data_IF_590702840979
#
_entry.id   IF_590702840979
#
_cell.length_a   1.000
_cell.length_b   1.000
_cell.length_c   1.000
_cell.angle_alpha   90.00
_cell.angle_beta   90.00
_cell.angle_gamma   90.00
#
_symmetry.space_group_name_H-M   'P 1'
#
loop_
_entity.id
_entity.type
_entity.pdbx_description
1 polymer ?
#
# COMPACT_ATOMS: atom_id res chain seq x y z
N UNK A 1 -10.96 -0.65 3.53
CA UNK A 1 -10.12 0.04 2.95
C UNK A 1 -11.22 0.84 2.14
N UNK A 2 -11.36 2.30 2.35
CA UNK A 2 -12.39 2.97 1.60
C UNK A 2 -12.28 2.55 -0.10
N UNK A 3 -13.93 2.84 -0.38
CA UNK A 3 -14.49 2.87 -2.07
C UNK A 3 -13.92 4.37 -2.36
N UNK A 4 -13.71 4.51 -3.65
CA UNK A 4 -14.05 3.46 -4.40
C UNK A 4 -12.78 2.05 -4.95
N UNK A 5 -11.67 2.53 -4.28
CA UNK A 5 -10.36 1.56 -4.50
C UNK A 5 -10.99 0.53 -3.64
N UNK A 6 -11.41 0.25 -3.13
CA UNK A 6 -11.80 -1.02 -2.72
C UNK A 6 -12.50 -2.39 -3.46
N UNK A 7 -13.97 -1.77 -3.99
CA UNK A 7 -14.52 -2.73 -5.52
C UNK A 7 -13.48 -2.58 -6.69
N UNK A 8 -12.21 -1.78 -7.08
CA UNK A 8 -11.34 -1.53 -7.53
C UNK A 8 -10.40 -2.62 -8.10
N UNK A 9 -9.86 -2.70 -6.43
CA UNK A 9 -8.45 -3.54 -6.31
C UNK A 9 -9.19 -5.16 -6.68
N UNK A 10 -10.90 -5.39 -5.91
CA UNK A 10 -11.36 -6.58 -6.37
C UNK A 10 -11.77 -7.41 -7.69
N UNK A 11 -11.81 -5.95 -8.47
CA UNK A 11 -12.36 -6.10 -9.63
C UNK A 11 -10.92 -5.87 -10.84
N UNK A 12 -9.39 -5.95 -10.08
CA UNK A 12 -8.60 -6.24 -10.75
C UNK A 12 -8.21 -4.91 -11.85
N UNK A 13 -8.76 -3.81 -11.45
CA UNK A 13 -8.55 -2.72 -12.11
C UNK A 13 -7.81 -1.73 -11.27
N UNK A 14 -7.19 -1.83 -10.18
CA UNK A 14 -6.00 -1.42 -9.17
C UNK A 14 -5.29 -2.62 -9.21
N UNK A 15 -4.53 -2.59 -9.28
CA UNK A 15 -3.30 -3.91 -9.13
C UNK A 15 -2.23 -3.49 -7.86
N UNK A 16 -1.94 -2.54 -7.14
CA UNK A 16 -1.23 -1.46 -6.35
C UNK A 16 -1.87 -1.41 -5.56
N UNK A 17 -1.88 -1.87 -3.98
CA UNK A 17 -2.57 -1.02 -2.79
C UNK A 17 -1.03 -0.39 -2.32
N UNK A 18 -2.03 1.25 -1.77
CA UNK A 18 -0.68 2.25 -1.64
C UNK A 18 -0.33 2.31 0.02
N UNK A 19 0.20 2.09 0.59
CA UNK A 19 0.29 2.50 1.96
C UNK A 19 1.53 3.22 2.66
N UNK A 20 1.25 3.58 3.57
CA UNK A 20 1.97 4.50 4.27
C UNK A 20 3.68 3.24 4.92
N UNK A 21 2.90 2.06 5.08
CA UNK A 21 4.24 1.32 6.04
C UNK A 21 3.96 -0.36 5.34
N UNK A 22 4.82 -1.01 5.12
CA UNK A 22 5.10 -1.97 4.70
C UNK A 22 3.91 -3.07 4.62
N UNK A 23 3.78 -4.17 3.59
CA UNK A 23 2.78 -5.44 3.82
C UNK A 23 3.42 -6.06 4.91
N UNK A 24 2.34 -6.23 5.56
CA UNK A 24 2.69 -7.00 7.19
C UNK A 24 2.63 -8.67 6.40
N UNK A 25 1.99 -8.97 5.41
CA UNK A 25 1.79 -10.39 4.90
C UNK A 25 2.37 -10.76 3.63
N UNK A 26 2.38 -12.02 3.27
CA UNK A 26 2.01 -12.21 1.81
C UNK A 26 1.36 -13.37 1.30
N UNK A 27 0.35 -13.44 0.73
CA UNK A 27 -0.73 -14.70 0.40
C UNK A 27 -2.19 -13.51 0.28
N UNK A 28 -2.72 -14.40 0.61
CA UNK A 28 -4.29 -14.24 0.38
C UNK A 28 -4.45 -13.20 1.22
N UNK A 29 -5.56 -11.82 0.81
CA UNK A 29 -5.82 -10.62 1.75
C UNK A 29 -6.97 -10.36 1.08
N UNK A 30 -8.21 -10.57 2.47
CA UNK A 30 -9.14 -10.19 2.04
C UNK A 30 -9.88 -9.14 1.66
N UNK A 31 -10.28 -8.29 1.20
CA UNK A 31 -10.63 -6.96 0.92
C UNK A 31 -12.46 -6.52 1.30
N UNK A 32 -12.01 -5.73 2.50
CA UNK A 32 -13.28 -5.21 3.58
C UNK A 32 -13.27 -3.58 2.78
N UNK A 33 -14.57 -3.28 1.89
CA UNK A 33 -14.89 -1.81 2.22
C UNK A 33 -15.16 -1.08 3.18
N UNK A 34 -15.07 0.27 3.74
CA UNK A 34 -15.31 0.93 4.82
C UNK A 34 -16.05 1.28 5.14
N UNK A 35 -17.28 1.45 5.45
CA UNK A 35 -18.48 2.07 5.82
C UNK A 35 -18.31 3.91 5.16
N UNK A 36 -17.54 4.49 4.78
CA UNK A 36 -17.48 5.79 4.21
C UNK A 36 -17.99 5.63 2.60
N UNK A 37 -19.22 6.29 2.49
CA UNK A 37 -20.40 6.29 0.80
C UNK A 37 -19.17 6.79 0.38
N UNK A 38 -18.77 6.45 -1.01
CA UNK A 38 -18.12 7.56 -1.54
C UNK A 38 -18.97 8.79 -2.37
N UNK A 39 -17.97 9.98 -2.52
CA UNK A 39 -18.79 10.64 -3.17
C UNK A 39 -18.92 10.12 -4.90
N UNK A 40 -19.79 10.68 -5.32
CA UNK A 40 -20.05 10.48 -6.67
C UNK A 40 -18.54 10.87 -7.76
N UNK A 41 -17.95 12.34 -7.17
CA UNK A 41 -17.18 12.91 -8.10
C UNK A 41 -15.90 12.11 -7.68
N UNK A 42 -15.97 11.73 -6.31
CA UNK A 42 -14.51 10.71 -6.28
C UNK A 42 -14.70 9.47 -6.97
N UNK A 43 -15.75 8.88 -7.34
CA UNK A 43 -15.84 7.76 -8.12
C UNK A 43 -15.49 8.21 -9.79
N UNK A 44 -15.82 8.86 -10.24
CA UNK A 44 -15.54 9.56 -11.20
C UNK A 44 -14.68 10.18 -11.75
N UNK A 45 -13.31 11.14 -10.58
CA UNK A 45 -12.14 11.03 -10.91
C UNK A 45 -11.41 10.15 -10.69
N UNK A 46 -11.53 8.91 -9.52
CA UNK A 46 -11.10 7.54 -9.75
C UNK A 46 -10.93 6.52 -10.97
N UNK A 47 -12.29 6.57 -11.41
CA UNK A 47 -12.51 5.77 -13.06
C UNK A 47 -11.95 6.19 -14.02
N UNK A 48 -11.89 7.80 -14.29
CA UNK A 48 -11.04 8.47 -15.43
C UNK A 48 -9.39 8.26 -14.86
N UNK A 49 -9.03 8.64 -13.84
CA UNK A 49 -7.60 8.67 -13.46
C UNK A 49 -6.96 6.90 -13.59
N UNK A 50 -8.05 5.62 -13.88
CA UNK A 50 -7.74 4.89 -14.02
C UNK A 50 -7.96 4.50 -15.89
N UNK A 51 -8.80 5.23 -16.43
CA UNK A 51 -9.11 4.98 -18.16
C UNK A 51 -7.35 5.38 -18.74
N UNK A 52 -7.24 6.62 -17.81
CA UNK A 52 -5.58 7.02 -18.35
C UNK A 52 -4.59 6.10 -17.69
N UNK A 53 -4.54 5.41 -16.65
CA UNK A 53 -2.86 4.70 -16.69
C UNK A 53 -3.02 3.41 -17.42
N UNK A 54 -4.21 3.10 -17.87
CA UNK A 54 -4.66 1.82 -18.98
C UNK A 54 -4.88 2.65 -20.15
N UNK A 55 -4.16 3.44 -20.59
CA UNK A 55 -4.37 4.42 -22.38
C UNK A 55 -3.33 4.21 -22.30
N UNK A 56 -1.84 5.13 -21.62
CA UNK A 56 -0.85 4.49 -21.33
C UNK A 56 -0.60 3.42 -21.99
N UNK A 57 -0.92 1.78 -21.62
CA UNK A 57 -0.59 0.99 -22.34
C UNK A 57 -1.72 0.54 -23.25
N UNK A 58 -2.24 1.32 -24.10
CA UNK A 58 -2.79 1.42 -25.10
C UNK A 58 -4.46 0.12 -24.68
N UNK A 59 -4.83 0.63 -23.21
CA UNK A 59 -5.62 -0.08 -23.39
C UNK A 59 -7.18 1.11 -22.69
N UNK A 60 -7.83 1.08 -23.72
CA UNK A 60 -9.08 2.12 -23.21
C UNK A 60 -10.73 1.57 -23.42
N UNK A 61 -10.97 0.10 -23.40
CA UNK A 61 -12.30 -0.96 -22.53
C UNK A 61 -11.67 -1.24 -21.45
N UNK A 62 -11.95 -0.32 -20.41
CA UNK A 62 -11.78 -0.63 -18.97
C UNK A 62 -13.61 -1.12 -18.50
N UNK A 63 -14.22 -2.16 -17.95
CA UNK A 63 -15.06 -2.61 -17.20
C UNK A 63 -15.25 -1.95 -15.85
N UNK A 64 -15.71 -0.50 -15.81
CA UNK A 64 -15.83 -0.38 -14.12
C UNK A 64 -17.23 -1.06 -13.86
N UNK A 65 -16.81 -1.31 -11.80
CA UNK A 65 -18.18 -2.01 -11.08
C UNK A 65 -19.56 -0.79 -11.58
N UNK A 66 -20.72 -1.16 -11.37
CA UNK A 66 -21.89 -0.08 -11.60
C UNK A 66 -21.85 -0.01 -10.08
N UNK A 67 -21.30 -0.69 -9.01
CA UNK A 67 -21.75 -0.33 -7.64
C UNK A 67 -20.77 -0.57 -6.55
N UNK A 68 -20.60 0.53 -6.31
CA UNK A 68 -19.68 0.12 -4.49
C UNK A 68 -19.88 0.03 -3.50
N UNK A 69 -20.46 -1.32 -2.83
CA UNK A 69 -21.17 -1.51 -1.89
C UNK A 69 -20.17 -1.08 -0.50
N UNK A 70 -20.63 -0.62 0.44
CA UNK A 70 -19.73 -0.32 1.95
C UNK A 70 -20.10 -1.67 2.65
N UNK A 71 -19.28 -1.43 4.04
CA UNK A 71 -19.73 -2.35 4.90
C UNK A 71 -19.57 -3.60 4.46
N UNK A 72 -18.91 -3.73 3.93
CA UNK A 72 -19.40 -5.27 3.24
C UNK A 72 -17.59 -6.15 2.93
N UNK A 73 -17.72 -6.99 3.42
CA UNK A 73 -16.51 -8.30 2.68
C UNK A 73 -16.33 -8.30 1.28
N UNK A 74 -15.72 -7.98 -0.06
CA UNK A 74 -15.97 -7.81 -1.08
C UNK A 74 -15.53 -8.80 -2.42
N UNK A 75 -14.18 -9.75 -1.40
CA UNK A 75 -13.20 -10.04 -2.37
C UNK A 75 -11.78 -10.67 -1.61
N UNK A 76 -10.96 -11.41 -2.53
CA UNK A 76 -9.70 -11.08 -2.25
C UNK A 76 -8.72 -11.02 -3.34
N UNK A 77 -7.39 -10.55 -3.06
CA UNK A 77 -6.11 -10.44 -4.09
C UNK A 77 -5.31 -10.96 -3.02
N UNK A 78 -3.98 -11.88 -4.05
CA UNK A 78 -3.14 -11.92 -3.49
C UNK A 78 -1.97 -11.42 -3.54
N UNK A 79 -1.36 -10.78 -2.43
CA UNK A 79 -0.01 -10.01 -2.08
C UNK A 79 1.08 -11.07 -2.33
N UNK A 80 1.25 -10.41 -3.18
CA UNK A 80 2.79 -11.55 -3.77
C UNK A 80 4.05 -10.44 -3.74
N UNK A 81 3.37 -9.13 -3.49
CA UNK A 81 4.51 -8.11 -3.34
C UNK A 81 4.72 -6.82 -1.85
N UNK A 82 5.93 -6.29 -1.86
CA UNK A 82 5.32 -4.93 -1.27
C UNK A 82 7.06 -4.19 -1.66
N UNK A 83 7.16 -3.38 -2.20
CA UNK A 83 8.05 -2.54 -2.90
C UNK A 83 7.95 -0.70 -2.79
N UNK A 84 9.33 -0.36 -2.42
CA UNK A 84 8.96 1.15 -2.23
C UNK A 84 8.98 1.81 -3.87
N UNK A 85 7.77 3.14 -3.88
CA UNK A 85 7.36 3.87 -4.94
C UNK A 85 8.35 4.07 -5.93
N UNK A 86 9.61 4.55 -5.57
CA UNK A 86 10.61 4.38 -6.57
C UNK A 86 11.33 3.33 -7.22
N UNK A 87 11.52 2.03 -6.26
CA UNK A 87 11.74 0.90 -6.98
C UNK A 87 11.11 0.62 -7.89
N UNK A 88 9.53 0.26 -7.71
CA UNK A 88 8.43 0.26 -8.68
C UNK A 88 8.61 1.10 -9.81
N UNK A 89 9.00 2.38 -9.74
CA UNK A 89 8.45 3.14 -10.97
C UNK A 89 10.11 3.03 -11.90
N UNK A 90 11.39 2.14 -11.34
CA UNK A 90 12.28 1.71 -11.87
C UNK A 90 11.74 0.24 -12.68
N UNK A 91 11.18 -0.73 -12.68
CA UNK A 91 10.65 -1.71 -12.93
C UNK A 91 10.61 -1.72 -14.09
N UNK A 92 11.54 -1.19 -15.55
CA UNK A 92 10.89 -1.40 -16.66
C UNK A 92 9.94 -2.42 -17.54
N UNK A 93 10.27 -3.82 -17.08
CA UNK A 93 9.24 -5.34 -17.53
C UNK A 93 7.99 -4.86 -16.45
N UNK A 94 7.32 -3.86 -15.84
CA UNK A 94 6.34 -3.62 -15.96
C UNK A 94 5.58 -2.80 -16.44
N UNK A 95 4.16 -2.55 -16.98
CA UNK A 95 3.81 -1.93 -17.85
C UNK A 95 3.75 -0.75 -16.82
N UNK A 96 3.69 0.79 -18.09
CA UNK A 96 3.75 2.37 -17.25
C UNK A 96 2.54 2.19 -16.50
N UNK A 97 1.80 1.76 -17.25
CA UNK A 97 0.29 2.45 -16.20
C UNK A 97 0.28 2.07 -14.53
N UNK A 98 0.99 0.47 -14.27
CA UNK A 98 0.93 -0.18 -13.17
C UNK A 98 1.83 0.28 -11.89
N UNK A 99 3.05 1.56 -12.64
CA UNK A 99 4.13 1.84 -12.19
C UNK A 99 3.26 3.21 -11.86
N UNK A 100 2.48 3.93 -12.39
CA UNK A 100 2.02 5.05 -11.91
C UNK A 100 1.00 5.09 -10.84
N UNK A 101 0.43 4.19 -10.65
CA UNK A 101 -0.42 3.22 -9.54
C UNK A 101 0.59 3.75 -8.18
N UNK A 102 1.42 3.85 -8.43
CA UNK A 102 2.78 3.43 -7.17
C UNK A 102 2.84 4.94 -6.47
N UNK A 103 1.86 5.76 -6.13
CA UNK A 103 2.22 6.72 -5.41
C UNK A 103 2.17 7.08 -3.67
N UNK A 104 2.71 5.91 -3.44
CA UNK A 104 3.03 5.98 -2.09
C UNK A 104 3.95 5.23 -1.70
N UNK A 105 4.75 5.73 -0.61
CA UNK A 105 6.00 5.01 -0.02
C UNK A 105 6.44 3.59 -0.01
N UNK A 106 4.86 2.75 0.69
CA UNK A 106 5.24 1.06 0.38
C UNK A 106 3.75 0.87 -0.78
N UNK A 107 4.55 0.08 -1.44
CA UNK A 107 3.13 -0.33 -2.95
C UNK A 107 3.43 -2.28 -2.51
N UNK A 108 2.30 -2.32 -2.61
CA UNK A 108 1.95 -3.32 -2.46
C UNK A 108 1.49 -4.03 -3.38
N UNK A 109 2.02 -4.55 -4.09
CA UNK A 109 2.01 -5.86 -5.12
C UNK A 109 0.98 -6.89 -5.09
N UNK A 110 -0.28 -6.18 -5.78
CA UNK A 110 -1.84 -7.28 -5.89
C UNK A 110 -1.74 -8.09 -7.13
N UNK A 111 -2.49 -9.30 -7.22
CA UNK A 111 -2.67 -10.05 -8.23
C UNK A 111 -3.53 -11.40 -8.17
N UNK A 112 -4.34 -11.77 -8.74
CA UNK A 112 -5.37 -12.88 -8.54
C UNK A 112 -6.63 -12.72 -7.73
N UNK A 113 -7.28 -10.90 -8.31
CA UNK A 113 -8.32 -10.84 -7.54
C UNK A 113 -9.77 -11.56 -7.76
N UNK A 114 -10.21 -12.20 -6.85
CA UNK A 114 -11.11 -12.75 -6.64
C UNK A 114 -12.49 -12.34 -5.50
N UNK A 115 -13.23 -11.90 -6.62
CA UNK A 115 -14.83 -11.38 -6.14
C UNK A 115 -15.92 -12.71 -5.45
N UNK A 116 -16.39 -11.88 -4.44
CA UNK A 116 -17.72 -12.74 -3.50
C UNK A 116 -18.82 -12.37 -4.55
N UNK A 117 -19.73 -13.98 -4.47
CA UNK A 117 -20.78 -13.72 -5.66
C UNK A 117 -21.73 -12.89 -5.06
N UNK A 118 -21.64 -12.92 -3.65
CA UNK A 118 -22.68 -12.15 -2.90
C UNK A 118 -21.42 -11.52 -1.82
N UNK A 119 -21.13 -10.31 -1.85
CA UNK A 119 -20.42 -9.73 -0.67
C UNK A 119 -20.96 -9.45 0.52
N UNK A 120 -20.23 -10.05 1.70
CA UNK A 120 -21.26 -10.57 3.16
C UNK A 120 -20.47 -9.05 3.97
N UNK A 121 -22.50 -8.48 4.60
CA UNK A 121 -21.52 -7.72 5.72
C UNK A 121 -21.19 -8.17 6.78
N UNK A 122 -19.96 -7.17 7.01
CA UNK A 122 -19.21 -7.75 8.37
C UNK A 122 -18.97 -6.09 8.84
N UNK A 123 -18.44 -6.01 10.24
CA UNK A 123 -17.75 -4.95 10.46
C UNK A 123 -16.15 -4.90 10.03
N UNK A 124 -16.01 -3.95 9.49
CA UNK A 124 -14.33 -3.50 9.43
C UNK A 124 -13.34 -3.13 10.60
N UNK A 125 -12.18 -3.36 10.48
CA UNK A 125 -11.27 -2.94 11.51
C UNK A 125 -10.47 -2.22 10.84
N UNK A 126 -9.74 -1.08 11.61
CA UNK A 126 -8.66 -0.68 11.01
C UNK A 126 -7.06 -1.27 10.85
N UNK A 127 -6.19 -1.45 9.72
CA UNK A 127 -5.48 -2.28 9.51
C UNK A 127 -5.18 -3.58 8.63
N UNK A 128 -4.43 -4.01 9.25
CA UNK A 128 -4.71 -5.97 8.52
C UNK A 128 -4.94 -6.55 9.85
N UNK A 129 -6.25 -7.72 9.66
CA UNK A 129 -6.61 -7.91 10.82
C UNK A 129 -7.24 -9.26 9.94
N UNK A 130 -7.39 -10.57 11.72
CA UNK A 130 -7.76 -11.63 11.11
C UNK A 130 -9.29 -11.96 10.82
N UNK A 131 -9.67 -12.55 9.73
CA UNK A 131 -11.34 -12.93 9.76
C UNK A 131 -12.18 -13.86 10.93
N UNK A 132 -13.30 -13.36 11.15
CA UNK A 132 -13.67 -14.52 12.03
C UNK A 132 -13.62 -15.73 11.42
N UNK A 133 -13.64 -17.16 11.85
CA UNK A 133 -13.39 -18.57 11.26
C UNK A 133 -14.77 -18.62 10.37
N UNK A 134 -15.84 -18.30 10.84
CA UNK A 134 -17.07 -18.15 10.20
C UNK A 134 -17.16 -17.48 8.63
N UNK A 135 -16.78 -15.99 9.04
CA UNK A 135 -17.06 -15.39 7.70
C UNK A 135 -15.65 -15.64 7.02
N UNK A 136 -14.48 -16.36 7.11
CA UNK A 136 -13.14 -17.01 6.17
C UNK A 136 -13.87 -18.11 5.77
N UNK A 137 -15.13 -19.25 6.66
CA UNK A 137 -15.17 -20.32 5.84
C UNK A 137 -16.16 -20.02 4.94
N UNK A 138 -16.90 -19.11 4.88
CA UNK A 138 -18.26 -18.51 4.63
C UNK A 138 -17.35 -18.28 3.00
N UNK A 139 -16.78 -16.98 3.11
CA UNK A 139 -15.78 -16.48 2.08
C UNK A 139 -14.95 -17.36 1.23
N UNK A 140 -14.36 -18.49 1.83
CA UNK A 140 -13.83 -19.16 0.76
C UNK A 140 -14.79 -19.99 -0.05
N UNK A 141 -15.78 -20.63 0.33
CA UNK A 141 -16.76 -21.12 -0.36
C UNK A 141 -17.14 -20.59 -1.50
N UNK A 142 -17.94 -18.80 -0.97
CA UNK A 142 -18.11 -18.19 -1.75
C UNK A 142 -17.71 -17.51 -3.10
N UNK A 143 -16.13 -17.48 -3.21
CA UNK A 143 -15.23 -16.95 -4.10
C UNK A 143 -15.79 -17.48 -5.66
N UNK A 144 -15.88 -16.76 -6.17
CA UNK A 144 -15.68 -17.00 -7.91
C UNK A 144 -14.09 -16.84 -8.58
N UNK A 145 -13.45 -17.57 -8.77
CA UNK A 145 -11.96 -17.47 -9.55
C UNK A 145 -13.03 -16.37 -10.64
N UNK A 146 -12.18 -15.19 -11.32
CA UNK A 146 -12.89 -14.24 -12.55
C UNK A 146 -11.69 -14.70 -13.35
N UNK A 147 -11.84 -16.30 -13.97
CA UNK A 147 -11.39 -16.02 -15.80
C UNK A 147 -11.11 -14.88 -16.24
N UNK A 148 -10.32 -14.00 -16.16
CA UNK A 148 -11.01 -13.24 -17.36
C UNK A 148 -11.56 -13.84 -19.05
N UNK A 149 -12.61 -12.78 -19.38
CA UNK A 149 -12.63 -13.50 -20.91
C UNK A 149 -11.17 -13.31 -21.66
N UNK A 150 -11.18 -14.85 -21.95
CA UNK A 150 -10.06 -15.16 -22.87
C UNK A 150 -11.03 -14.99 -24.36
N UNK A 151 -11.19 -14.00 -25.03
CA UNK A 151 -11.24 -13.54 -26.47
C UNK A 151 -10.66 -13.11 -27.01
N UNK A 152 -9.35 -13.51 -27.84
CA UNK A 152 -9.11 -13.18 -29.13
C UNK A 152 -8.73 -11.81 -29.75
N UNK A 153 -7.26 -11.84 -29.50
CA UNK A 153 -6.17 -11.75 -30.14
C UNK A 153 -4.93 -12.22 -29.53
N UNK A 154 -4.29 -13.29 -30.48
CA UNK A 154 -3.28 -13.93 -30.11
C UNK A 154 -1.71 -13.91 -29.67
N UNK A 155 -1.57 -14.38 -28.78
CA UNK A 155 0.20 -14.75 -29.22
C UNK A 155 1.18 -14.02 -29.22
N UNK A 156 1.30 -13.48 -27.95
CA UNK A 156 2.68 -12.90 -27.93
C UNK A 156 3.02 -11.75 -26.53
N UNK A 157 2.44 -11.44 -26.07
CA UNK A 157 1.84 -10.50 -24.33
C UNK A 157 2.12 -11.12 -23.29
N UNK A 158 1.22 -12.62 -23.09
CA UNK A 158 0.81 -13.33 -22.43
C UNK A 158 2.33 -14.18 -21.86
N UNK A 159 3.08 -14.56 -22.73
CA UNK A 159 4.38 -15.36 -22.55
C UNK A 159 5.69 -14.39 -21.92
N UNK A 160 5.11 -12.89 -22.31
CA UNK A 160 6.48 -12.05 -22.09
C UNK A 160 5.68 -11.46 -20.56
N UNK A 161 4.72 -11.10 -20.23
CA UNK A 161 4.55 -10.75 -18.67
C UNK A 161 4.79 -12.08 -17.74
N UNK A 162 4.39 -13.32 -17.93
CA UNK A 162 4.44 -13.85 -17.14
C UNK A 162 6.12 -14.43 -16.96
N UNK A 163 7.03 -14.62 -17.82
CA UNK A 163 8.38 -14.55 -17.78
C UNK A 163 9.27 -13.31 -17.33
N UNK A 164 8.62 -12.41 -17.79
CA UNK A 164 9.28 -11.36 -16.39
C UNK A 164 8.95 -11.10 -14.92
N UNK A 165 7.56 -11.73 -14.61
CA UNK A 165 6.97 -11.83 -13.44
C UNK A 165 8.27 -12.95 -12.78
N UNK A 166 8.08 -13.77 -13.52
CA UNK A 166 8.69 -15.18 -12.94
C UNK A 166 10.54 -15.12 -13.13
N UNK A 167 11.10 -14.08 -13.81
CA UNK A 167 12.72 -13.40 -13.89
C UNK A 167 12.49 -12.67 -12.47
N UNK A 168 11.96 -11.89 -12.58
CA UNK A 168 11.84 -11.01 -11.29
C UNK A 168 11.90 -11.83 -9.87
N UNK A 169 10.90 -12.99 -10.03
CA UNK A 169 10.79 -13.68 -8.71
C UNK A 169 12.23 -14.60 -8.26
N UNK A 170 13.21 -15.09 -9.90
CA UNK A 170 14.23 -15.62 -10.02
C UNK A 170 15.37 -14.60 -9.65
N UNK A 171 14.94 -13.39 -9.84
CA UNK A 171 16.22 -12.66 -9.41
C UNK A 171 16.45 -12.19 -7.69
N UNK A 172 15.45 -12.17 -7.40
CA UNK A 172 15.18 -11.48 -5.57
C UNK A 172 15.72 -12.56 -4.77
N UNK A 173 15.63 -13.80 -5.57
CA UNK A 173 16.28 -15.25 -4.72
C UNK A 173 17.69 -15.05 -4.46
N UNK A 174 18.02 -14.96 -5.83
CA UNK A 174 19.75 -14.55 -6.51
C UNK A 174 20.68 -13.24 -5.35
N UNK A 175 19.75 -12.42 -5.30
CA UNK A 175 20.19 -11.78 -4.29
C UNK A 175 20.41 -12.18 -2.49
N UNK A 176 19.76 -12.81 -2.20
CA UNK A 176 19.84 -13.33 -0.92
C UNK A 176 20.88 -14.14 -0.64
N UNK A 177 21.40 -14.93 -1.75
CA UNK A 177 22.42 -15.61 -1.49
C UNK A 177 24.18 -14.91 -1.56
N UNK A 178 23.87 -13.69 -2.09
CA UNK A 178 25.46 -12.80 -2.25
C UNK A 178 25.61 -11.82 -0.82
N UNK A 179 24.62 -11.71 -0.25
CA UNK A 179 24.49 -11.42 1.36
C UNK A 179 24.88 -12.48 2.22
N UNK A 180 24.58 -13.88 1.85
CA UNK A 180 25.43 -14.80 2.40
C UNK A 180 26.40 -15.48 2.20
N UNK A 181 27.34 -15.49 1.26
CA UNK A 181 28.52 -15.47 0.72
C UNK A 181 29.60 -14.56 1.13
N UNK A 182 28.99 -13.01 1.14
CA UNK A 182 30.06 -12.10 1.75
C UNK A 182 29.88 -12.43 3.86
N UNK A 183 28.89 -12.95 3.97
CA UNK A 183 28.90 -13.47 5.53
C UNK A 183 30.09 -14.55 5.91
N UNK A 184 29.79 -15.80 5.12
CA UNK A 184 30.65 -16.93 4.87
C UNK A 184 32.28 -16.45 4.43
N UNK A 185 32.24 -15.35 3.71
CA UNK A 185 33.85 -15.14 3.28
C UNK A 185 34.53 -14.12 4.38
N UNK A 186 33.69 -13.86 4.93
CA UNK A 186 34.18 -12.89 6.39
C UNK A 186 34.67 -13.67 7.48
N UNK A 187 34.42 -15.15 7.55
CA UNK A 187 34.36 -15.52 8.95
C UNK A 187 35.92 -17.23 8.56
N UNK A 188 36.31 -16.98 7.45
CA UNK A 188 37.40 -17.53 7.46
C UNK A 188 38.93 -16.83 7.20
N UNK A 189 38.75 -15.71 7.31
CA UNK A 189 40.07 -14.66 7.37
C UNK A 189 40.89 -14.75 8.21
N UNK A 190 40.29 -14.87 9.37
CA UNK A 190 41.17 -14.90 11.14
C UNK A 190 41.21 -15.84 11.45
N UNK A 191 42.32 -16.74 11.00
CA UNK A 191 43.43 -17.60 11.93
C UNK A 191 44.76 -17.56 10.86
N UNK A 192 45.55 -16.60 11.62
CA UNK A 192 46.88 -17.24 11.83
C UNK A 192 47.86 -16.15 12.15
N UNK A 193 48.14 -16.49 13.13
CA UNK A 193 49.89 -16.38 14.08
C UNK A 193 50.16 -14.56 14.29
N UNK A 194 50.37 -14.30 15.59
CA UNK A 194 50.81 -14.94 16.54
C UNK A 194 52.05 -14.21 16.95
N UNK A 195 52.70 -13.25 17.88
CA UNK A 195 53.69 -13.11 18.91
C UNK A 195 54.09 -12.06 18.30
N UNK A 196 54.47 -10.88 20.15
CA UNK A 196 55.30 -10.39 20.84
C UNK A 196 55.21 -8.98 21.21
N UNK A 197 54.99 -8.25 22.35
CA UNK A 197 56.24 -7.76 23.13
C UNK A 197 56.20 -6.52 23.18
N UNK A 198 55.89 -6.29 24.63
CA UNK A 198 56.55 -4.73 25.49
C UNK A 198 55.71 -3.42 25.59
N UNK A 199 55.41 -2.62 26.18
CA UNK A 199 55.66 -2.53 28.27
C UNK A 199 55.23 -1.20 28.21
N UNK A 200 54.68 -1.14 29.25
CA UNK A 200 54.81 -0.04 30.55
C UNK A 200 53.37 0.72 30.85
N UNK A 201 52.44 0.77 31.67
CA UNK A 201 51.97 1.93 33.00
C UNK A 201 51.40 3.47 32.10
N UNK A 202 50.53 3.59 32.50
CA UNK A 202 50.21 3.90 34.25
C UNK A 202 49.01 4.49 34.06
N UNK A 203 48.46 4.31 35.46
CA UNK A 203 47.06 4.54 36.35
C UNK A 203 45.70 5.52 35.48
N UNK A 204 45.00 5.76 35.90
CA UNK A 204 43.66 6.97 35.43
C UNK A 204 43.36 7.62 36.57
N UNK A 205 42.62 8.73 36.29
CA UNK A 205 41.67 9.80 36.92
C UNK A 205 41.02 10.74 35.75
N UNK A 206 39.39 10.57 36.19
CA UNK A 206 38.79 11.77 36.43
C UNK A 206 37.84 12.20 35.01
N UNK A 207 36.38 12.50 35.71
CA UNK A 207 35.49 12.98 34.98
C UNK A 207 35.18 14.86 34.63
N UNK A 208 34.21 15.44 33.63
CA UNK A 208 33.84 16.02 33.79
C UNK A 208 33.47 17.24 32.95
N UNK A 209 32.16 17.53 32.54
CA UNK A 209 31.46 18.45 32.04
C UNK A 209 31.58 19.62 30.88
N UNK A 210 30.86 19.57 29.85
CA UNK A 210 29.56 20.36 29.10
C UNK A 210 29.93 21.59 29.67
N UNK A 211 29.56 23.14 28.42
CA UNK A 211 28.04 22.59 28.11
C UNK A 211 28.52 23.39 26.48
N UNK A 212 27.51 23.36 26.15
CA UNK A 212 25.93 23.75 25.23
C UNK A 212 25.88 25.43 25.43
N UNK A 213 25.23 25.56 24.17
CA UNK A 213 24.62 26.41 24.14
C UNK A 213 23.83 26.55 22.57
N UNK A 214 22.28 26.38 22.59
CA UNK A 214 21.94 27.18 21.95
C UNK A 214 21.31 28.77 21.75
N UNK A 215 21.05 29.41 20.81
CA UNK A 215 20.10 30.06 21.03
C UNK A 215 19.26 30.65 19.13
N UNK A 216 18.63 30.55 18.81
CA UNK A 216 18.42 31.09 17.46
C UNK A 216 18.25 32.57 17.22
N UNK A 217 18.10 32.72 15.60
CA UNK A 217 17.47 33.84 14.99
C UNK A 217 17.43 34.30 13.76
N UNK A 218 16.68 34.67 13.49
CA UNK A 218 16.20 34.97 11.86
C UNK A 218 15.96 36.18 11.76
N UNK A 219 16.17 37.68 10.76
CA UNK A 219 15.09 37.07 9.68
C UNK A 219 15.61 37.71 8.16
N UNK A 220 14.60 37.11 6.78
CA UNK A 220 14.48 37.72 5.78
C UNK A 220 14.94 37.60 4.76
N UNK A 221 14.01 37.27 3.88
CA UNK A 221 13.19 37.64 2.58
C UNK A 221 14.02 37.57 1.22
N UNK A 222 14.05 36.62 0.25
CA UNK A 222 13.90 37.01 -0.94
C UNK A 222 13.82 35.84 -2.03
N UNK A 223 12.28 35.63 -2.43
CA UNK A 223 11.87 35.03 -3.97
C UNK A 223 13.03 34.51 -4.89
N UNK A 224 12.18 33.04 -5.16
CA UNK A 224 11.49 32.72 -6.34
C UNK A 224 10.56 31.37 -6.62
N UNK A 225 9.87 31.26 -7.42
CA UNK A 225 8.72 30.46 -7.36
C UNK A 225 9.33 28.86 -8.05
N UNK A 226 7.90 27.66 -7.16
CA UNK A 226 7.95 26.73 -8.32
C UNK A 226 6.68 26.48 -7.53
N UNK A 227 5.63 25.84 -8.15
CA UNK A 227 4.39 25.48 -8.28
C UNK A 227 4.23 24.15 -8.73
N UNK A 228 4.24 23.34 -7.48
CA UNK A 228 3.98 21.58 -7.27
C UNK A 228 2.54 21.57 -6.40
N UNK A 229 1.63 21.59 -7.07
CA UNK A 229 0.51 20.88 -6.40
C UNK A 229 0.46 19.46 -5.37
N UNK A 230 1.03 19.96 -4.39
CA UNK A 230 1.09 18.85 -3.38
C UNK A 230 -0.38 18.88 -2.76
N UNK A 231 -1.28 17.84 -3.16
CA UNK A 231 -2.73 17.42 -2.46
C UNK A 231 -2.38 16.31 -1.23
N UNK A 232 -2.57 17.21 -0.05
CA UNK A 232 -2.59 17.11 1.39
C UNK A 232 -3.90 16.40 1.48
N UNK A 233 -4.04 15.26 1.92
CA UNK A 233 -5.19 14.36 2.47
C UNK A 233 -5.06 14.85 4.01
N UNK A 234 -5.60 15.45 4.45
CA UNK A 234 -5.92 15.86 5.85
C UNK A 234 -7.15 14.67 6.73
N UNK A 235 -6.05 14.31 7.46
CA UNK A 235 -6.86 12.96 8.47
C UNK A 235 -7.74 13.90 9.55
N UNK A 236 -8.82 13.67 9.96
CA UNK A 236 -9.15 14.91 11.43
C UNK A 236 -9.87 14.06 12.50
N UNK A 237 -8.54 13.49 13.49
CA UNK A 237 -9.46 12.84 14.12
C UNK A 237 -10.10 14.07 14.79
N UNK A 238 -11.30 13.17 15.84
CA UNK A 238 -12.46 13.40 16.97
C UNK A 238 -11.39 13.73 17.98
N UNK A 239 -11.71 14.41 19.04
CA UNK A 239 -12.43 15.06 20.53
C UNK A 239 -12.05 16.48 20.52
N UNK A 240 -12.76 17.40 21.49
CA UNK A 240 -13.51 16.97 22.61
C UNK A 240 -14.60 17.83 22.83
N UNK A 241 -15.75 17.73 23.77
CA UNK A 241 -16.95 18.13 24.49
C UNK A 241 -16.91 19.81 25.10
N UNK A 242 -17.73 20.72 24.82
CA UNK A 242 -18.24 21.43 25.71
C UNK A 242 -19.58 21.77 25.56
N UNK A 243 -20.77 21.51 27.17
CA UNK A 243 -21.62 22.12 26.95
C UNK A 243 -22.17 23.53 27.43
N UNK A 244 -23.19 24.24 26.87
CA UNK A 244 -24.00 25.23 27.29
C UNK A 244 -24.36 25.67 25.78
N UNK A 245 -26.00 26.01 25.52
CA UNK A 245 -26.68 26.36 26.64
C UNK A 245 -28.63 26.36 25.75
N UNK A 246 -29.49 26.02 26.85
CA UNK A 246 -30.55 25.84 26.44
C UNK A 246 -31.63 27.43 26.00
N UNK A 247 -32.03 26.95 24.52
CA UNK A 247 -33.14 27.92 24.36
C UNK A 247 -34.08 27.22 23.52
N UNK A 248 -35.45 27.11 24.46
CA UNK A 248 -36.82 26.49 24.21
C UNK A 248 -37.36 27.35 23.03
N UNK A 249 -38.12 26.27 22.17
CA UNK A 249 -39.45 27.04 21.30
C UNK A 249 -39.94 25.74 21.57
N UNK A 250 -41.62 26.38 21.07
CA UNK A 250 -42.65 25.21 21.27
C UNK A 250 -43.07 24.42 19.83
N UNK A 251 -43.37 23.09 19.78
CA UNK A 251 -44.04 22.75 18.58
C UNK A 251 -45.45 22.68 18.32
N UNK A 252 -46.18 22.28 17.40
CA UNK A 252 -47.47 21.74 17.16
C UNK A 252 -47.44 21.34 16.07
N UNK A 253 -48.61 20.67 15.50
CA UNK A 253 -48.87 19.08 15.50
C UNK A 253 -48.93 18.25 13.92
N UNK A 254 -48.73 17.19 14.42
CA UNK A 254 -49.06 15.95 13.05
C UNK A 254 -50.80 16.28 12.65
N UNK A 255 -51.78 15.87 11.76
CA UNK A 255 -53.06 15.38 11.50
C UNK A 255 -53.16 16.00 10.37
N UNK A 256 -53.27 15.37 9.26
CA UNK A 256 -53.79 13.83 8.66
C UNK A 256 -53.24 13.80 7.48
#
# INVERSE_FOLDING_TARGET
>A
MHQPWASLLVYGIKRIEGRSWPAPIRGRLWIHAASKVPEEATIKAMEDFYKEIYAVNGITEIKFPEHYPVSRLLGCVEVVGCVRCEELASWEAVPEGARLEGQTDFCWLCEEPQKLLVPFEMRGYQGVYNLEKKIYEAAVRGSISMLLPEKASEVEKSSSLTAAIAGARAAATQFNKKDQDLLVNAVQNSNSNSRRSNLANSKPLEEHKKPHFNLYGEPSVSNEADQSNYIKCEESSSHSRTRADMKQLPGAPAKV
#
